data_IF_804791161264
#
_entry.id   IF_804791161264
#
_cell.length_a   1.000
_cell.length_b   1.000
_cell.length_c   1.000
_cell.angle_alpha   90.00
_cell.angle_beta   90.00
_cell.angle_gamma   90.00
#
_symmetry.space_group_name_H-M   'P 1'
#
loop_
_entity.id
_entity.type
_entity.pdbx_description
1 polymer ?
#
# COMPACT_ATOMS: atom_id res chain seq x y z
N UNK A 1 81.04 -50.27 15.78
CA UNK A 1 81.70 -51.61 15.28
C UNK A 1 80.59 -52.76 15.12
N UNK A 2 80.58 -53.58 14.49
CA UNK A 2 79.48 -54.65 14.10
C UNK A 2 78.51 -54.35 14.38
N UNK A 3 77.35 -55.27 12.83
CA UNK A 3 76.92 -56.12 12.28
C UNK A 3 76.28 -56.38 13.03
N UNK A 4 74.85 -56.89 12.58
CA UNK A 4 74.70 -58.26 11.31
C UNK A 4 73.17 -58.18 11.33
N UNK A 5 73.15 -58.88 10.05
CA UNK A 5 72.09 -59.85 9.87
C UNK A 5 70.57 -59.80 10.17
N UNK A 6 70.02 -60.09 8.92
CA UNK A 6 69.06 -60.71 8.58
C UNK A 6 67.91 -61.47 9.84
N UNK A 7 66.45 -61.38 9.41
CA UNK A 7 65.57 -62.65 9.42
C UNK A 7 64.41 -62.03 8.97
N UNK A 8 64.38 -63.00 7.64
CA UNK A 8 63.07 -63.18 6.62
C UNK A 8 62.08 -64.26 7.48
N UNK A 9 61.02 -63.84 7.38
CA UNK A 9 59.90 -64.95 7.40
C UNK A 9 58.47 -64.13 6.86
N UNK A 10 58.57 -64.96 5.49
CA UNK A 10 57.61 -64.55 4.60
C UNK A 10 55.55 -65.97 5.39
N UNK A 11 54.73 -65.32 5.06
CA UNK A 11 53.55 -66.02 4.99
C UNK A 11 52.76 -65.15 5.85
N UNK A 12 51.15 -65.54 5.39
CA UNK A 12 50.21 -65.42 4.25
C UNK A 12 49.06 -64.86 4.85
N UNK A 13 48.28 -64.37 3.93
CA UNK A 13 47.16 -64.16 3.47
C UNK A 13 46.71 -62.40 4.48
N UNK A 14 45.45 -61.93 4.14
CA UNK A 14 44.86 -62.09 3.43
C UNK A 14 43.60 -60.80 3.32
N UNK A 15 43.62 -60.14 2.63
CA UNK A 15 42.31 -59.17 1.78
C UNK A 15 42.03 -57.81 3.07
N UNK A 16 42.08 -56.91 2.62
CA UNK A 16 41.67 -55.71 3.20
C UNK A 16 40.48 -54.88 3.70
N UNK A 17 40.30 -54.39 4.64
CA UNK A 17 39.32 -53.40 5.45
C UNK A 17 39.26 -51.90 4.52
N UNK A 18 38.26 -51.40 4.46
CA UNK A 18 38.01 -49.93 4.04
C UNK A 18 37.39 -49.89 2.82
N UNK A 19 36.25 -49.63 2.25
CA UNK A 19 35.22 -48.88 1.39
C UNK A 19 34.52 -47.81 2.63
N UNK A 20 35.21 -46.61 3.19
CA UNK A 20 34.32 -45.71 3.62
C UNK A 20 33.77 -44.56 2.53
N UNK A 21 32.67 -44.73 2.10
CA UNK A 21 32.37 -43.58 1.02
C UNK A 21 31.85 -41.84 1.87
N UNK A 22 32.97 -40.90 0.83
CA UNK A 22 32.59 -39.78 1.40
C UNK A 22 30.86 -39.39 0.72
N UNK A 23 29.85 -39.03 1.50
CA UNK A 23 28.75 -38.46 0.93
C UNK A 23 28.59 -36.86 1.11
N UNK A 24 29.04 -36.54 0.07
CA UNK A 24 28.97 -34.87 0.21
C UNK A 24 27.40 -34.71 -0.27
N UNK A 25 26.16 -34.68 0.85
CA UNK A 25 24.90 -34.02 0.38
C UNK A 25 25.14 -33.19 0.55
N UNK A 26 24.67 -31.69 -0.63
CA UNK A 26 24.94 -30.39 -0.64
C UNK A 26 23.22 -30.04 0.10
N UNK A 27 23.45 -28.59 1.23
CA UNK A 27 22.63 -28.17 1.41
C UNK A 27 21.87 -27.57 0.68
N UNK A 28 20.06 -28.07 0.97
CA UNK A 28 19.37 -27.09 0.57
C UNK A 28 19.19 -26.19 1.13
N UNK A 29 19.55 -25.31 1.06
CA UNK A 29 18.90 -23.70 2.09
C UNK A 29 17.63 -23.37 1.32
N UNK A 30 16.64 -23.25 2.33
CA UNK A 30 14.98 -23.38 2.11
C UNK A 30 15.16 -21.64 1.44
N UNK A 31 15.01 -21.29 0.22
CA UNK A 31 14.52 -19.80 -0.11
C UNK A 31 13.36 -19.48 0.36
N UNK A 32 13.38 -18.62 1.32
CA UNK A 32 12.36 -18.46 2.03
C UNK A 32 11.79 -16.82 0.78
N UNK A 33 10.67 -17.56 0.01
CA UNK A 33 10.00 -16.23 -0.78
C UNK A 33 9.54 -15.76 0.41
N UNK A 34 9.71 -14.31 0.27
CA UNK A 34 8.74 -13.58 0.96
C UNK A 34 7.69 -13.11 0.62
N UNK A 35 6.50 -14.14 1.31
CA UNK A 35 5.19 -14.21 0.38
C UNK A 35 4.61 -12.35 0.75
N UNK A 36 4.72 -12.01 -0.39
CA UNK A 36 4.41 -10.52 -0.35
C UNK A 36 3.03 -10.59 0.18
N UNK A 37 2.38 -9.39 1.15
CA UNK A 37 1.25 -9.77 1.46
C UNK A 37 0.47 -9.32 0.19
N UNK A 38 -0.90 -9.55 0.08
CA UNK A 38 -1.90 -8.87 -1.18
C UNK A 38 -1.95 -7.76 -1.34
N UNK A 39 -1.98 -7.46 -2.83
CA UNK A 39 -2.15 -5.76 -3.00
C UNK A 39 -3.28 -5.92 -4.19
N UNK A 40 -3.69 -4.95 -4.05
CA UNK A 40 -5.28 -4.22 -4.47
C UNK A 40 -4.16 -2.56 -5.13
N UNK A 41 -4.48 -3.19 -6.54
CA UNK A 41 -3.70 -1.38 -7.28
C UNK A 41 -5.04 -1.15 -8.24
N UNK A 42 -4.68 0.63 -7.71
CA UNK A 42 -5.79 1.04 -8.86
C UNK A 42 -4.69 2.66 -9.29
N UNK A 43 -5.66 2.60 -11.22
CA UNK A 43 -4.63 3.95 -11.87
C UNK A 43 -6.14 4.59 -12.25
N UNK A 44 -6.08 5.76 -12.30
CA UNK A 44 -6.70 6.36 -13.32
C UNK A 44 -6.11 7.41 -14.01
N UNK A 45 -5.89 7.80 -15.26
CA UNK A 45 -5.43 8.57 -16.47
C UNK A 45 -6.66 9.20 -16.81
N UNK A 46 -6.46 10.57 -16.65
CA UNK A 46 -7.72 11.21 -17.23
C UNK A 46 -7.02 12.78 -17.95
N UNK A 47 -6.46 12.52 -18.63
CA UNK A 47 -5.44 14.06 -19.41
C UNK A 47 -6.94 15.21 -19.48
N UNK A 48 -6.00 16.48 -19.00
CA UNK A 48 -6.82 17.26 -18.70
C UNK A 48 -7.85 17.73 -17.31
N UNK A 49 -7.69 17.08 -16.58
CA UNK A 49 -8.07 16.80 -15.41
C UNK A 49 -7.24 17.11 -14.24
N UNK A 50 -7.99 17.68 -13.02
CA UNK A 50 -7.35 17.81 -12.16
C UNK A 50 -7.13 17.30 -10.80
N UNK A 51 -6.45 15.85 -10.33
CA UNK A 51 -5.38 15.05 -10.99
C UNK A 51 -5.45 14.79 -12.42
N UNK A 52 -5.05 14.97 -12.96
CA UNK A 52 -4.89 14.48 -15.17
C UNK A 52 -4.45 12.42 -14.82
N UNK A 53 -3.34 11.89 -13.82
CA UNK A 53 -3.32 11.21 -13.30
C UNK A 53 -3.56 10.34 -11.83
N UNK A 54 -4.09 8.94 -11.35
CA UNK A 54 -3.69 8.69 -9.85
C UNK A 54 -3.21 7.06 -9.83
N UNK A 55 -2.04 7.04 -8.87
CA UNK A 55 -1.65 5.80 -8.30
C UNK A 55 -1.95 5.41 -7.36
N UNK A 56 -2.93 4.51 -6.87
CA UNK A 56 -3.01 4.01 -5.43
C UNK A 56 -2.56 2.46 -5.51
N UNK A 57 -1.49 2.00 -4.46
CA UNK A 57 -1.46 0.90 -4.34
C UNK A 57 -1.62 0.47 -2.95
N UNK A 58 -2.63 -0.75 -2.36
CA UNK A 58 -2.61 -0.82 -0.58
C UNK A 58 -2.36 -2.32 -0.99
N UNK A 59 -1.52 -2.36 0.33
CA UNK A 59 -1.10 -4.02 0.78
C UNK A 59 -2.83 -4.34 1.85
N UNK A 60 -2.65 -5.44 1.91
CA UNK A 60 -3.61 -5.90 2.69
C UNK A 60 -3.32 -5.63 4.44
N UNK A 61 -2.42 -5.11 5.10
CA UNK A 61 -2.23 -4.34 6.53
C UNK A 61 -2.97 -3.15 6.06
N UNK A 62 -3.43 -2.54 5.39
CA UNK A 62 -3.58 -0.93 4.95
C UNK A 62 -2.31 -0.37 4.56
N UNK A 63 -1.20 -0.64 4.46
CA UNK A 63 0.09 -0.05 3.95
C UNK A 63 -0.53 0.88 2.78
N UNK A 64 -0.58 1.92 2.35
CA UNK A 64 -0.76 2.41 1.43
C UNK A 64 0.13 3.47 0.50
N UNK A 65 -0.02 3.43 -1.05
CA UNK A 65 0.73 4.85 -1.22
C UNK A 65 -0.14 5.28 -2.06
N UNK A 66 -0.15 6.75 -2.22
CA UNK A 66 -1.04 7.14 -2.95
C UNK A 66 0.05 8.51 -3.84
N UNK A 67 0.08 8.39 -5.63
CA UNK A 67 0.61 9.49 -6.62
C UNK A 67 -0.19 10.16 -7.61
N UNK A 68 -0.37 11.48 -8.10
CA UNK A 68 -0.14 11.92 -8.70
C UNK A 68 0.20 11.53 -10.42
N UNK A 69 1.19 11.19 -10.31
CA UNK A 69 2.13 11.23 -11.30
C UNK A 69 2.46 9.81 -11.97
N UNK A 70 3.53 9.81 -12.72
CA UNK A 70 3.95 8.05 -13.38
C UNK A 70 5.48 7.99 -12.85
N UNK A 71 5.77 8.67 -11.61
CA UNK A 71 7.17 8.36 -11.45
C UNK A 71 7.07 8.20 -9.86
N UNK A 72 7.45 6.81 -9.43
CA UNK A 72 7.08 6.16 -8.73
C UNK A 72 7.31 6.89 -7.12
N UNK A 73 8.84 7.81 -7.34
CA UNK A 73 9.93 8.34 -6.48
C UNK A 73 9.31 9.24 -6.07
N UNK A 74 8.05 9.60 -6.78
CA UNK A 74 7.41 10.98 -5.19
C UNK A 74 5.43 10.21 -4.54
N UNK A 75 5.67 9.01 -4.40
CA UNK A 75 4.81 8.65 -3.69
C UNK A 75 4.41 8.91 -2.54
N UNK A 76 3.45 9.20 -2.26
CA UNK A 76 3.18 9.63 -0.45
C UNK A 76 2.80 7.99 0.17
N UNK A 77 3.23 7.96 1.21
CA UNK A 77 2.98 6.93 2.31
C UNK A 77 2.17 7.44 3.08
N UNK A 78 0.72 6.43 3.19
CA UNK A 78 0.00 6.69 3.83
C UNK A 78 -0.50 5.11 5.01
N UNK A 79 -1.54 5.27 5.78
CA UNK A 79 -1.69 3.92 6.90
C UNK A 79 -3.37 4.58 6.61
N UNK A 80 -3.84 3.50 5.83
CA UNK A 80 -5.72 2.89 5.89
C UNK A 80 -6.29 2.34 7.54
N UNK A 81 -6.85 2.87 7.86
CA UNK A 81 -8.24 2.47 8.70
C UNK A 81 -8.30 0.70 8.34
N UNK A 82 -8.12 -0.12 9.18
CA UNK A 82 -8.69 -1.87 9.49
C UNK A 82 -9.91 -2.00 8.81
N UNK A 83 -10.70 -1.23 8.84
CA UNK A 83 -12.06 -1.60 8.13
C UNK A 83 -11.98 -1.08 7.02
N UNK A 84 -11.98 0.69 6.27
CA UNK A 84 -11.54 0.74 4.91
C UNK A 84 -10.82 -0.40 4.31
N UNK A 85 -9.38 -0.62 5.19
CA UNK A 85 -8.80 -1.89 3.89
C UNK A 85 -9.37 -3.01 3.87
N UNK A 86 -10.12 -3.48 5.31
CA UNK A 86 -10.80 -4.79 4.81
C UNK A 86 -12.18 -4.53 3.55
N UNK A 87 -12.69 -2.88 3.60
CA UNK A 87 -13.95 -3.19 2.69
C UNK A 87 -13.30 -3.16 1.60
N UNK A 88 -12.20 -2.82 0.89
CA UNK A 88 -11.31 -2.53 -0.28
C UNK A 88 -10.99 -3.81 -0.73
N UNK A 89 -10.35 -4.98 0.22
CA UNK A 89 -10.66 -6.26 -0.22
C UNK A 89 -11.63 -7.10 -0.21
N UNK A 90 -12.66 -7.01 0.34
CA UNK A 90 -13.42 -7.66 0.20
C UNK A 90 -14.37 -6.91 -1.21
N UNK A 91 -14.33 -5.96 -1.61
CA UNK A 91 -14.70 -5.62 -2.89
C UNK A 91 -14.27 -6.15 -4.11
N UNK A 92 -12.42 -6.02 -4.29
CA UNK A 92 -11.57 -7.21 -4.60
C UNK A 92 -12.41 -8.34 -5.06
N UNK A 93 -12.74 -9.27 -4.14
CA UNK A 93 -12.96 -10.42 -4.24
C UNK A 93 -14.24 -11.01 -4.85
N UNK A 94 -15.40 -9.47 -4.62
CA UNK A 94 -16.46 -9.82 -5.43
C UNK A 94 -16.73 -9.29 -6.29
N UNK A 95 -15.33 -8.80 -6.90
CA UNK A 95 -14.84 -8.87 -8.13
C UNK A 95 -14.16 -9.70 -8.71
N UNK A 96 -14.13 -10.77 -8.17
CA UNK A 96 -13.21 -12.14 -8.63
C UNK A 96 -11.65 -11.51 -8.87
N UNK A 97 -11.30 -10.69 -7.96
CA UNK A 97 -9.96 -10.21 -8.31
C UNK A 97 -9.82 -9.59 -9.82
N UNK A 98 -10.68 -8.87 -10.46
CA UNK A 98 -10.50 -8.48 -11.69
C UNK A 98 -10.74 -9.30 -12.69
N UNK A 99 -10.62 -10.61 -12.67
CA UNK A 99 -10.39 -11.63 -13.63
C UNK A 99 -11.20 -11.34 -15.06
N UNK A 100 -12.64 -10.42 -14.81
CA UNK A 100 -13.34 -10.55 -15.70
C UNK A 100 -13.42 -9.22 -15.94
N UNK A 101 -14.11 -8.74 -17.74
CA UNK A 101 -14.15 -7.12 -17.89
C UNK A 101 -15.33 -6.48 -17.35
N UNK A 102 -14.96 -5.23 -16.57
CA UNK A 102 -15.74 -4.24 -16.17
C UNK A 102 -16.54 -3.24 -16.77
N UNK A 103 -16.17 -3.23 -18.19
CA UNK A 103 -16.52 -1.89 -18.85
C UNK A 103 -18.01 -2.24 -19.05
N UNK A 104 -18.41 -1.18 -18.89
CA UNK A 104 -19.98 -1.48 -19.42
C UNK A 104 -20.76 -1.77 -20.72
N UNK A 105 -19.54 -1.42 -21.69
CA UNK A 105 -20.35 -1.70 -23.10
C UNK A 105 -21.25 -0.14 -23.49
N UNK A 106 -21.50 0.74 -22.74
CA UNK A 106 -22.39 1.72 -23.06
C UNK A 106 -21.78 2.83 -23.57
N UNK A 107 -22.19 3.62 -24.71
CA UNK A 107 -21.80 4.98 -25.08
C UNK A 107 -22.22 6.08 -24.14
N UNK A 108 -20.69 6.31 -23.63
CA UNK A 108 -20.65 6.74 -22.70
C UNK A 108 -19.51 8.16 -23.10
N UNK A 109 -19.83 9.41 -22.69
CA UNK A 109 -18.39 10.08 -22.53
C UNK A 109 -17.41 9.26 -21.71
N UNK A 110 -15.73 9.74 -22.24
CA UNK A 110 -14.61 9.47 -21.34
C UNK A 110 -14.94 9.70 -20.08
N UNK A 111 -14.30 9.13 -19.07
CA UNK A 111 -14.68 9.32 -17.79
C UNK A 111 -13.30 9.43 -17.20
N UNK A 112 -12.44 8.83 -18.17
CA UNK A 112 -11.16 8.64 -17.84
C UNK A 112 -10.19 7.14 -17.35
N UNK A 113 -9.52 6.64 -17.89
CA UNK A 113 -8.97 5.24 -17.60
C UNK A 113 -9.05 4.86 -16.55
N UNK A 114 -9.35 4.11 -16.14
CA UNK A 114 -8.95 3.11 -14.91
C UNK A 114 -9.20 1.84 -14.86
N UNK A 115 -8.07 1.28 -14.07
CA UNK A 115 -7.27 0.02 -13.98
C UNK A 115 -7.26 -0.33 -12.55
N UNK A 116 -7.92 -1.35 -12.44
CA UNK A 116 -7.92 -2.36 -11.15
C UNK A 116 -7.21 -3.55 -11.11
N UNK A 117 -6.47 -3.76 -10.49
CA UNK A 117 -5.46 -5.09 -10.49
C UNK A 117 -5.00 -5.67 -8.80
N UNK A 118 -4.88 -6.73 -9.08
CA UNK A 118 -4.95 -7.85 -7.91
C UNK A 118 -3.52 -8.14 -8.00
N UNK A 119 -2.80 -8.32 -6.65
CA UNK A 119 -1.20 -8.86 -6.89
C UNK A 119 -1.38 -9.83 -5.69
N UNK A 120 -1.09 -11.13 -5.30
CA UNK A 120 -0.99 -12.27 -4.58
C UNK A 120 0.19 -13.05 -4.74
N UNK A 121 1.80 -12.78 -4.65
CA UNK A 121 2.31 -13.48 -5.19
C UNK A 121 2.60 -13.64 -6.83
N UNK A 122 2.26 -15.22 -7.47
CA UNK A 122 2.21 -15.37 -9.08
C UNK A 122 1.00 -14.73 -9.23
N UNK A 123 -0.38 -14.71 -8.51
CA UNK A 123 -1.47 -14.86 -8.86
C UNK A 123 -1.72 -12.89 -8.91
N UNK A 124 -1.56 -13.04 -10.42
CA UNK A 124 -2.00 -11.15 -11.09
C UNK A 124 -2.82 -10.82 -12.13
N UNK A 125 -3.95 -10.11 -11.68
CA UNK A 125 -4.99 -10.09 -12.66
C UNK A 125 -5.17 -8.89 -13.25
N UNK A 126 -5.62 -7.88 -13.51
CA UNK A 126 -5.80 -6.49 -14.29
C UNK A 126 -6.43 -6.30 -15.18
N UNK A 127 -7.99 -5.57 -14.92
CA UNK A 127 -9.06 -4.73 -15.64
C UNK A 127 -8.30 -3.64 -16.17
N UNK A 128 -8.59 -3.39 -16.66
CA UNK A 128 -9.46 -1.65 -17.40
C UNK A 128 -10.19 -1.16 -18.32
N UNK A 129 -10.97 0.07 -17.71
CA UNK A 129 -12.48 0.30 -18.26
C UNK A 129 -12.59 1.71 -17.71
N UNK A 130 -13.36 2.46 -18.81
CA UNK A 130 -13.84 3.45 -18.60
C UNK A 130 -15.01 3.67 -17.84
N UNK A 131 -16.13 3.23 -17.87
CA UNK A 131 -17.12 2.84 -17.06
C UNK A 131 -17.93 1.82 -16.76
N UNK A 132 -18.16 1.44 -15.55
CA UNK A 132 -19.14 -0.12 -14.91
C UNK A 132 -20.01 0.11 -14.58
N UNK A 133 -21.17 -0.52 -14.67
CA UNK A 133 -22.37 -0.58 -14.16
C UNK A 133 -22.51 -1.74 -12.90
N UNK A 134 -21.49 -2.28 -12.65
CA UNK A 134 -21.24 -3.39 -11.59
C UNK A 134 -21.16 -2.40 -10.13
N UNK A 135 -21.98 -2.53 -9.54
CA UNK A 135 -22.02 -1.74 -8.77
C UNK A 135 -21.14 -1.82 -6.95
N UNK A 136 -20.25 -2.95 -7.27
CA UNK A 136 -19.34 -3.32 -6.45
C UNK A 136 -17.74 -2.37 -6.99
N UNK A 137 -17.87 -2.58 -8.60
CA UNK A 137 -17.07 -1.43 -9.06
C UNK A 137 -17.17 -0.47 -8.61
N UNK A 138 -17.96 0.32 -8.71
CA UNK A 138 -18.75 1.68 -8.28
C UNK A 138 -18.27 1.99 -6.95
N UNK A 139 -18.79 0.93 -6.05
CA UNK A 139 -18.28 1.02 -4.37
C UNK A 139 -16.35 1.01 -4.54
N UNK A 140 -16.19 0.27 -5.20
CA UNK A 140 -14.43 0.18 -5.08
C UNK A 140 -14.11 1.19 -5.58
N UNK A 141 -14.48 1.96 -6.31
CA UNK A 141 -14.07 3.41 -7.58
C UNK A 141 -14.48 4.93 -6.43
N UNK A 142 -15.61 4.66 -5.48
CA UNK A 142 -15.56 5.79 -4.70
C UNK A 142 -14.69 5.57 -3.70
N UNK A 143 -14.02 4.43 -2.82
CA UNK A 143 -13.15 4.12 -2.02
C UNK A 143 -12.00 4.98 -2.36
N UNK A 144 -11.17 4.60 -3.98
CA UNK A 144 -10.59 5.29 -4.04
C UNK A 144 -10.62 6.76 -4.45
N UNK A 145 -11.64 7.28 -4.81
CA UNK A 145 -11.45 8.53 -4.79
C UNK A 145 -11.75 9.31 -3.14
N UNK A 146 -11.89 8.56 -2.02
CA UNK A 146 -11.96 9.34 -0.99
C UNK A 146 -10.66 9.09 -0.35
N UNK A 147 -9.55 7.94 -0.83
CA UNK A 147 -8.35 8.20 -0.41
C UNK A 147 -7.77 9.32 -1.16
N UNK A 148 -8.10 9.20 -2.61
CA UNK A 148 -7.55 10.71 -3.35
C UNK A 148 -7.79 12.05 -3.09
N UNK A 149 -9.27 12.24 -2.28
CA UNK A 149 -10.08 13.63 -1.75
C UNK A 149 -9.07 13.53 -0.30
N UNK A 150 -8.70 12.37 0.50
CA UNK A 150 -8.37 12.69 1.66
C UNK A 150 -6.60 13.67 1.51
N UNK A 151 -5.90 12.09 0.47
CA UNK A 151 -4.55 13.21 0.37
C UNK A 151 -4.48 13.95 -0.31
N UNK A 152 -5.29 14.66 -1.11
CA UNK A 152 -5.23 15.85 -1.74
C UNK A 152 -4.90 17.01 -0.61
N UNK A 153 -6.18 17.26 0.51
CA UNK A 153 -6.57 17.35 1.56
C UNK A 153 -5.87 18.16 2.39
N UNK A 154 -5.02 16.66 2.84
CA UNK A 154 -3.81 16.72 3.53
C UNK A 154 -2.78 17.54 2.98
N UNK A 155 -2.07 16.82 1.73
CA UNK A 155 -1.42 17.74 0.98
C UNK A 155 -1.48 19.50 0.53
N UNK A 156 -2.58 19.27 0.63
CA UNK A 156 -3.20 21.02 0.52
C UNK A 156 -2.58 21.81 1.45
N UNK A 157 -3.60 21.17 3.24
CA UNK A 157 -3.14 21.26 4.09
C UNK A 157 -1.35 22.01 4.90
N UNK A 158 -1.02 20.88 4.55
CA UNK A 158 0.52 20.36 4.90
C UNK A 158 1.72 21.98 3.82
N UNK A 159 0.98 22.18 2.64
CA UNK A 159 1.62 23.09 1.97
C UNK A 159 0.77 24.45 2.12
N UNK A 160 -0.01 24.81 2.70
CA UNK A 160 -0.51 26.38 3.10
C UNK A 160 0.31 26.72 4.45
N UNK A 161 0.15 25.45 5.77
CA UNK A 161 1.37 25.43 6.76
C UNK A 161 2.55 26.17 6.55
N UNK A 162 3.26 25.44 5.50
CA UNK A 162 4.70 26.00 5.00
C UNK A 162 4.63 27.51 4.45
N UNK A 163 3.84 27.43 3.68
CA UNK A 163 4.22 28.46 2.54
C UNK A 163 2.47 29.56 2.51
N UNK A 164 1.48 29.40 3.25
CA UNK A 164 0.55 30.06 2.53
C UNK A 164 -0.43 30.39 3.72
N UNK A 165 -0.01 30.95 4.58
CA UNK A 165 -0.68 30.89 6.07
C UNK A 165 -2.21 31.80 6.11
N UNK A 166 -2.48 32.47 5.46
CA UNK A 166 -3.99 32.58 4.55
C UNK A 166 -5.01 31.76 4.17
N UNK A 167 -4.34 30.87 3.54
CA UNK A 167 -4.62 29.64 3.03
C UNK A 167 -5.08 28.60 3.74
N UNK A 168 -4.49 28.64 5.27
CA UNK A 168 -4.39 27.22 6.18
C UNK A 168 -6.01 27.38 6.34
N UNK A 169 -7.10 28.15 6.57
CA UNK A 169 -8.13 28.11 6.56
C UNK A 169 -9.03 27.52 5.66
N UNK A 170 -9.16 27.86 4.42
CA UNK A 170 -9.61 27.23 3.17
C UNK A 170 -9.40 25.59 3.39
N UNK A 171 -7.84 25.53 3.37
CA UNK A 171 -7.49 24.17 3.16
C UNK A 171 -8.33 23.36 4.65
N UNK A 172 -8.73 23.91 5.40
CA UNK A 172 -9.30 23.08 6.84
C UNK A 172 -10.69 23.07 6.37
N UNK A 173 -11.42 23.76 5.72
CA UNK A 173 -12.54 23.44 5.61
C UNK A 173 -12.76 22.34 4.02
N UNK A 174 -11.33 22.23 3.56
CA UNK A 174 -11.85 20.54 2.84
C UNK A 174 -11.74 19.63 3.90
N UNK A 175 -10.70 19.31 4.75
CA UNK A 175 -10.81 18.92 5.81
C UNK A 175 -12.36 18.23 6.87
N UNK A 176 -12.64 19.56 6.64
CA UNK A 176 -13.56 18.98 7.81
C UNK A 176 -14.88 18.61 6.62
N UNK A 177 -15.07 19.20 5.68
CA UNK A 177 -15.97 18.80 4.38
C UNK A 177 -15.99 17.73 4.41
N UNK A 178 -14.73 17.01 4.44
CA UNK A 178 -14.82 15.12 3.92
C UNK A 178 -15.05 14.35 5.67
N UNK A 179 -14.64 14.97 6.73
CA UNK A 179 -15.02 14.48 8.02
C UNK A 179 -16.85 14.63 8.19
N UNK A 180 -16.85 15.64 8.11
CA UNK A 180 -18.46 15.58 8.25
C UNK A 180 -19.44 14.61 7.14
N UNK A 181 -18.72 14.44 6.01
CA UNK A 181 -19.87 13.85 4.39
C UNK A 181 -18.71 12.17 4.88
N UNK A 182 -18.26 12.17 6.00
CA UNK A 182 -17.57 10.55 6.26
C UNK A 182 -17.12 9.94 5.35
N UNK A 183 -16.28 10.72 4.32
CA UNK A 183 -15.43 10.44 3.57
C UNK A 183 -13.80 10.39 3.64
N UNK A 184 -13.41 10.98 4.77
CA UNK A 184 -12.20 11.20 5.28
C UNK A 184 -11.51 9.83 5.75
N UNK A 185 -10.30 9.36 4.87
CA UNK A 185 -10.09 8.09 5.46
C UNK A 185 -7.94 8.74 5.89
N UNK A 186 -7.54 7.37 6.07
CA UNK A 186 -6.58 7.37 6.63
C UNK A 186 -6.01 8.56 7.48
N UNK A 187 -7.00 8.53 8.75
CA UNK A 187 -7.21 9.87 9.49
C UNK A 187 -5.86 10.05 10.32
N UNK A 188 -4.87 8.65 10.90
CA UNK A 188 -4.27 8.84 11.64
C UNK A 188 -2.80 9.62 11.38
N UNK A 189 -2.43 9.64 10.59
CA UNK A 189 -1.54 10.30 9.87
C UNK A 189 -1.38 11.83 9.69
N UNK A 190 -2.65 12.32 9.98
CA UNK A 190 -3.40 13.54 9.64
C UNK A 190 -2.79 13.82 11.20
N UNK A 191 -3.07 14.15 12.34
CA UNK A 191 -2.70 14.38 13.60
C UNK A 191 -1.88 15.28 13.84
N UNK A 192 -0.40 15.10 13.29
CA UNK A 192 0.78 15.81 13.71
C UNK A 192 0.34 17.19 12.84
N UNK A 193 -0.06 17.09 11.89
CA UNK A 193 -0.20 18.32 10.85
C UNK A 193 -1.44 19.39 11.56
N UNK A 194 -2.56 18.41 11.81
CA UNK A 194 -3.65 18.87 12.78
C UNK A 194 -3.35 19.66 13.97
N UNK A 195 -2.07 19.19 15.21
CA UNK A 195 -1.92 19.44 16.11
C UNK A 195 -0.98 20.93 15.90
N UNK A 196 -0.36 20.42 14.69
CA UNK A 196 0.68 21.69 14.56
C UNK A 196 -0.34 23.25 14.00
N UNK A 197 -1.15 22.78 13.41
CA UNK A 197 -2.38 24.03 12.70
C UNK A 197 -3.01 24.17 14.50
N UNK A 198 -3.58 23.59 15.33
CA UNK A 198 -4.74 23.95 16.39
C UNK A 198 -3.24 24.65 17.51
N UNK A 199 -2.15 24.66 17.14
CA UNK A 199 -0.77 25.04 18.40
C UNK A 199 -0.53 26.42 17.85
N UNK A 200 -0.53 26.32 16.83
CA UNK A 200 0.33 27.91 15.79
C UNK A 200 -0.52 28.76 16.16
N UNK A 201 -0.20 30.03 16.76
CA UNK A 201 -1.05 31.03 16.71
C UNK A 201 -1.02 32.19 15.60
N UNK A 202 -0.15 31.83 15.34
CA UNK A 202 0.29 32.39 13.83
C UNK A 202 -0.88 32.35 12.74
N UNK A 203 -1.56 31.06 13.00
CA UNK A 203 -2.66 30.97 12.24
C UNK A 203 -3.90 31.18 12.56
N UNK A 204 -5.25 32.03 11.65
CA UNK A 204 -6.37 32.18 12.11
C UNK A 204 -6.96 31.55 13.18
N UNK A 205 -7.92 32.21 14.08
CA UNK A 205 -8.03 31.28 14.84
C UNK A 205 -8.97 30.25 14.95
N UNK A 206 -10.33 30.57 13.78
CA UNK A 206 -11.17 29.38 13.32
C UNK A 206 -10.55 28.46 12.66
N UNK A 207 -9.24 28.46 12.16
CA UNK A 207 -8.43 27.03 11.98
C UNK A 207 -7.84 26.57 13.17
N UNK A 208 -7.37 26.96 13.42
CA UNK A 208 -6.76 26.39 14.82
C UNK A 208 -8.33 25.64 15.70
N UNK A 209 -9.40 26.30 15.86
CA UNK A 209 -10.24 25.71 16.07
C UNK A 209 -10.86 24.14 15.48
N UNK A 210 -11.13 24.52 14.26
CA UNK A 210 -11.45 23.14 13.53
C UNK A 210 -10.68 22.19 13.55
N UNK A 211 -9.06 22.09 13.30
CA UNK A 211 -8.15 21.15 13.58
C UNK A 211 -8.08 20.99 14.79
N UNK A 212 -8.20 21.17 16.23
CA UNK A 212 -8.19 21.12 17.34
C UNK A 212 -9.63 20.01 17.25
N UNK A 213 -10.73 20.46 16.73
CA UNK A 213 -11.87 19.56 16.65
C UNK A 213 -11.85 18.47 15.77
N UNK A 214 -11.50 18.23 14.63
CA UNK A 214 -11.13 17.34 13.68
C UNK A 214 -10.01 16.37 14.67
N UNK A 215 -8.79 16.85 15.20
CA UNK A 215 -8.07 15.97 15.48
C UNK A 215 -8.35 15.00 17.12
N UNK A 216 -9.44 15.84 18.21
CA UNK A 216 -9.84 15.22 18.96
C UNK A 216 -11.12 13.79 18.11
N UNK A 217 -11.52 14.38 17.58
CA UNK A 217 -12.78 13.53 16.62
C UNK A 217 -12.12 12.39 16.35
N UNK A 218 -11.09 12.42 15.78
CA UNK A 218 -9.93 11.32 14.94
C UNK A 218 -9.62 10.37 16.54
N UNK A 219 -9.43 10.95 17.68
CA UNK A 219 -8.73 10.50 18.59
C UNK A 219 -9.81 9.58 19.49
N UNK A 220 -11.01 10.55 19.25
CA UNK A 220 -12.22 9.42 19.53
C UNK A 220 -12.92 8.60 19.11
N UNK A 221 -12.43 8.88 17.73
CA UNK A 221 -13.27 7.41 16.90
C UNK A 221 -11.81 6.37 16.88
N UNK A 222 -10.58 6.46 16.73
CA UNK A 222 -9.91 5.39 17.23
C UNK A 222 -9.89 4.41 18.50
N UNK A 223 -10.12 5.16 19.60
CA UNK A 223 -10.39 4.70 21.03
C UNK A 223 -12.03 3.69 20.54
N UNK A 224 -12.86 4.37 19.99
CA UNK A 224 -13.80 3.01 19.73
C UNK A 224 -13.60 2.10 18.89
N UNK A 225 -12.65 2.05 18.13
CA UNK A 225 -12.63 0.44 17.24
C UNK A 225 -11.36 -0.21 18.12
#
# INVERSE_FOLDING_TARGET
>A
MKQSVWGRLQTCGGLPTRLALFSLLLGLAPLLQAQSNPRVLYTKSFPGSVPAYVAITIDSNGVTTYNESKDEDNAEKLQLERDVTASIFDLATRLDYFKHALESGLKVANLGAKTYRWEAGADTHEVTFNFSQDENAKLLQDWFERITDSERAYLELDRAAKHDRLGVHQAMLQIVNLWDNKRLVGTQQMLPLLDRVAKNEAFINMARERAAAVAAAIRAKSKAE
#
